data_IF_972448377105
#
_entry.id   IF_972448377105
#
_cell.length_a   1.000
_cell.length_b   1.000
_cell.length_c   1.000
_cell.angle_alpha   90.00
_cell.angle_beta   90.00
_cell.angle_gamma   90.00
#
_symmetry.space_group_name_H-M   'P 1'
#
loop_
_entity.id
_entity.type
_entity.pdbx_description
1 polymer ?
#
# COMPACT_ATOMS: atom_id res chain seq x y z
N UNK A 1 -16.89 32.94 9.02
CA UNK A 1 -16.38 31.64 9.32
C UNK A 1 -15.03 31.69 10.50
N UNK A 2 -15.05 31.31 11.89
CA UNK A 2 -14.08 31.30 12.73
C UNK A 2 -12.94 30.37 12.29
N UNK A 3 -12.08 30.66 11.96
CA UNK A 3 -10.69 29.83 11.55
C UNK A 3 -10.23 28.87 12.35
N UNK A 4 -10.38 29.61 13.65
CA UNK A 4 -9.97 28.55 14.85
C UNK A 4 -11.16 27.07 15.08
N UNK A 5 -12.60 27.44 14.59
CA UNK A 5 -13.16 26.25 14.95
C UNK A 5 -12.72 25.46 14.00
N UNK A 6 -12.94 26.01 12.47
CA UNK A 6 -12.64 24.77 11.58
C UNK A 6 -11.14 24.18 11.40
N UNK A 7 -10.18 24.87 12.01
CA UNK A 7 -8.96 24.10 12.06
C UNK A 7 -8.98 23.13 12.97
N UNK A 8 -9.56 23.40 14.63
CA UNK A 8 -10.10 22.44 15.43
C UNK A 8 -11.09 21.37 14.86
N UNK A 9 -12.14 21.32 14.13
CA UNK A 9 -12.93 20.33 13.59
C UNK A 9 -11.54 19.78 12.51
N UNK A 10 -11.30 20.26 11.78
CA UNK A 10 -10.51 19.81 10.84
C UNK A 10 -9.97 18.62 11.44
N UNK A 11 -8.56 18.79 12.44
CA UNK A 11 -8.02 17.81 13.14
C UNK A 11 -8.50 17.04 14.13
N UNK A 12 -9.86 17.02 14.64
CA UNK A 12 -10.84 16.14 15.34
C UNK A 12 -11.32 15.14 14.16
N UNK A 13 -11.43 15.47 12.62
CA UNK A 13 -12.01 15.03 11.51
C UNK A 13 -10.89 13.84 11.35
N UNK A 14 -9.93 14.38 11.24
CA UNK A 14 -8.31 13.87 10.88
C UNK A 14 -7.94 12.90 11.79
N UNK A 15 -8.23 12.97 12.73
CA UNK A 15 -7.53 11.68 14.11
C UNK A 15 -8.86 10.87 14.16
N UNK A 16 -9.42 11.14 14.07
CA UNK A 16 -11.02 10.45 13.91
C UNK A 16 -11.03 9.27 12.90
N UNK A 17 -10.71 9.46 11.57
CA UNK A 17 -10.76 9.33 10.44
C UNK A 17 -9.64 7.72 10.63
N UNK A 18 -8.33 8.51 11.15
CA UNK A 18 -6.99 7.76 10.86
C UNK A 18 -7.57 6.37 12.19
N UNK A 19 -7.65 7.07 13.14
CA UNK A 19 -8.29 5.72 14.25
C UNK A 19 -9.35 4.78 13.66
N UNK A 20 -9.66 5.26 12.73
CA UNK A 20 -11.09 4.43 12.31
C UNK A 20 -10.19 3.48 11.18
N UNK A 21 -9.19 3.88 10.24
CA UNK A 21 -8.82 3.40 9.12
C UNK A 21 -7.77 2.37 10.42
N UNK A 22 -7.03 2.89 10.68
CA UNK A 22 -6.40 1.93 11.64
C UNK A 22 -6.65 0.80 12.40
N UNK A 23 -8.03 1.10 12.82
CA UNK A 23 -9.16 -0.34 13.49
C UNK A 23 -9.34 -0.92 12.70
N UNK A 24 -9.70 -0.57 11.65
CA UNK A 24 -10.84 -1.63 10.23
C UNK A 24 -10.11 -1.83 9.35
N UNK A 25 -8.77 -1.79 8.84
CA UNK A 25 -7.96 -1.54 7.52
C UNK A 25 -7.31 -3.00 7.70
N UNK A 26 -7.56 -4.14 6.77
CA UNK A 26 -7.01 -5.50 6.41
C UNK A 26 -5.28 -5.39 7.10
N UNK A 27 -4.75 -6.33 8.15
CA UNK A 27 -3.52 -6.23 7.99
C UNK A 27 -2.65 -6.41 6.94
N UNK A 28 -1.53 -5.20 6.99
CA UNK A 28 -0.78 -5.73 5.25
C UNK A 28 -0.14 -7.19 5.33
N UNK A 29 -0.63 -7.29 4.00
CA UNK A 29 -0.61 -8.82 3.72
C UNK A 29 0.55 -8.53 2.63
N UNK A 30 1.51 -9.34 3.36
CA UNK A 30 3.09 -9.18 2.99
C UNK A 30 3.38 -10.10 1.49
N UNK A 31 2.10 -10.85 1.51
CA UNK A 31 2.29 -12.29 0.85
C UNK A 31 1.15 -11.76 -0.67
N UNK A 32 0.51 -11.11 -0.33
CA UNK A 32 -0.59 -10.14 -1.41
C UNK A 32 0.21 -9.57 -2.71
N UNK A 33 0.52 -10.32 -3.54
CA UNK A 33 0.80 -10.59 -5.06
C UNK A 33 -0.39 -10.00 -5.47
N UNK A 34 0.13 -9.20 -6.01
CA UNK A 34 -1.37 -8.41 -7.12
C UNK A 34 -1.83 -8.91 -8.01
N UNK A 35 -3.28 -8.86 -8.04
CA UNK A 35 -3.32 -9.84 -9.06
C UNK A 35 -2.72 -9.58 -10.30
N UNK A 36 -1.79 -10.82 -10.94
CA UNK A 36 -1.28 -10.72 -12.19
C UNK A 36 -1.96 -10.38 -13.18
N UNK A 37 -1.68 -9.33 -13.92
CA UNK A 37 -2.22 -8.69 -15.03
C UNK A 37 -1.06 -9.52 -16.37
N UNK A 38 0.04 -10.36 -15.76
CA UNK A 38 0.60 -11.06 -16.74
C UNK A 38 1.45 -12.04 -16.06
N UNK A 39 0.38 -13.44 -15.57
CA UNK A 39 0.68 -14.57 -15.44
C UNK A 39 1.51 -15.21 -17.04
N UNK A 40 2.39 -14.97 -17.19
CA UNK A 40 3.04 -15.26 -19.01
C UNK A 40 2.65 -16.85 -18.75
N UNK A 41 3.07 -17.64 -19.95
CA UNK A 41 2.16 -18.49 -20.54
C UNK A 41 2.84 -20.13 -19.68
N UNK A 42 3.27 -19.59 -18.52
CA UNK A 42 3.93 -21.18 -18.02
C UNK A 42 5.68 -21.01 -18.97
N UNK A 43 5.73 -20.48 -19.48
CA UNK A 43 7.36 -20.62 -19.58
C UNK A 43 8.51 -20.00 -19.24
N UNK A 44 9.26 -20.55 -18.42
CA UNK A 44 10.40 -20.72 -17.42
C UNK A 44 11.44 -19.65 -17.85
N UNK A 45 11.60 -18.24 -17.13
CA UNK A 45 12.97 -17.70 -17.76
C UNK A 45 13.75 -18.08 -17.92
N UNK A 46 14.45 -18.44 -18.64
CA UNK A 46 15.88 -18.46 -19.56
C UNK A 46 16.86 -17.29 -19.58
N UNK A 47 16.70 -16.85 -18.45
CA UNK A 47 17.41 -15.48 -18.44
C UNK A 47 17.83 -14.77 -17.39
N UNK A 48 19.57 -15.59 -16.69
CA UNK A 48 19.97 -15.21 -15.88
C UNK A 48 21.70 -15.79 -15.75
N UNK A 49 22.32 -16.59 -16.40
CA UNK A 49 23.14 -17.04 -16.22
C UNK A 49 24.53 -16.20 -16.55
N UNK A 50 24.54 -14.87 -17.07
CA UNK A 50 25.47 -14.03 -17.27
C UNK A 50 25.60 -13.10 -16.49
N UNK A 51 26.25 -12.90 -15.62
CA UNK A 51 26.93 -11.81 -15.36
C UNK A 51 27.59 -11.99 -13.26
N UNK A 52 28.34 -12.83 -13.49
CA UNK A 52 29.61 -12.67 -12.27
C UNK A 52 30.94 -12.71 -12.75
N UNK A 53 31.82 -11.84 -13.41
CA UNK A 53 33.17 -11.80 -14.03
C UNK A 53 33.70 -11.49 -12.97
N UNK A 54 35.00 -12.02 -12.35
CA UNK A 54 35.89 -12.06 -11.36
C UNK A 54 36.39 -10.31 -10.83
#
# INVERSE_FOLDING_TARGET
>A
MNTTVLRSTFWVLLVAFIAWDYVHSQPVDLRYEAPLIAAGSGQHASGGHCSMPD
#
